data_IF_505489168136
#
_entry.id   IF_505489168136
#
_cell.length_a   1.000
_cell.length_b   1.000
_cell.length_c   1.000
_cell.angle_alpha   90.00
_cell.angle_beta   90.00
_cell.angle_gamma   90.00
#
_symmetry.space_group_name_H-M   'P 1'
#
loop_
_entity.id
_entity.type
_entity.pdbx_description
1 polymer ?
#
# COMPACT_ATOMS: atom_id res chain seq x y z
N UNK A 1 -2.92 18.83 1.53
CA UNK A 1 -1.53 17.57 1.73
C UNK A 1 -1.07 18.08 -0.18
N UNK A 2 0.23 18.44 0.16
CA UNK A 2 0.68 18.22 -1.28
C UNK A 2 1.60 16.90 -1.62
N UNK A 3 1.46 16.52 -2.71
CA UNK A 3 1.85 15.47 -3.66
C UNK A 3 2.58 14.50 -2.50
N UNK A 4 4.01 15.28 -1.99
CA UNK A 4 4.63 14.47 -0.90
C UNK A 4 3.96 13.92 -0.10
N UNK A 5 3.06 14.25 0.81
CA UNK A 5 1.91 14.08 1.66
C UNK A 5 1.37 13.05 1.61
N UNK A 6 0.71 13.11 0.34
CA UNK A 6 -0.60 12.22 -0.24
C UNK A 6 0.01 10.76 -0.51
N UNK A 7 1.35 10.95 -1.38
CA UNK A 7 2.31 9.74 -1.88
C UNK A 7 2.78 9.00 -0.21
N UNK A 8 3.24 9.77 0.37
CA UNK A 8 3.70 8.77 2.01
C UNK A 8 2.41 8.31 2.95
N UNK A 9 1.28 9.04 2.52
CA UNK A 9 -0.43 8.77 3.18
C UNK A 9 -0.59 7.37 2.21
N UNK A 10 -0.16 7.21 1.05
CA UNK A 10 -0.68 5.95 0.27
C UNK A 10 0.27 4.65 0.42
N UNK A 11 1.60 4.77 0.49
CA UNK A 11 2.82 4.00 0.78
C UNK A 11 2.28 3.35 2.47
N UNK A 12 1.71 4.57 3.49
CA UNK A 12 1.66 3.92 4.51
C UNK A 12 0.24 3.00 4.81
N UNK A 13 -0.41 3.62 3.79
CA UNK A 13 -2.01 3.06 3.55
C UNK A 13 -2.09 1.45 3.13
N UNK A 14 -0.81 1.54 2.36
CA UNK A 14 -0.73 0.10 1.92
C UNK A 14 -0.43 -0.93 2.49
N UNK A 15 0.54 -0.40 3.25
CA UNK A 15 1.50 -0.86 4.56
C UNK A 15 0.62 -1.36 5.60
N UNK A 16 -0.65 -0.45 5.85
CA UNK A 16 -1.30 -0.84 7.14
C UNK A 16 -2.85 -2.11 6.45
N UNK A 17 -3.01 -1.99 5.09
CA UNK A 17 -3.59 -3.17 4.42
C UNK A 17 -3.05 -4.40 3.93
N UNK A 18 -1.29 -4.53 3.63
CA UNK A 18 -0.75 -5.91 4.02
C UNK A 18 -0.30 -6.25 5.15
N UNK A 19 -0.51 -5.33 6.26
CA UNK A 19 -0.56 -6.09 7.81
C UNK A 19 -2.14 -6.26 8.39
N UNK A 20 -2.57 -5.80 7.94
CA UNK A 20 -4.55 -6.32 8.49
C UNK A 20 -4.55 -7.32 7.47
N UNK A 21 -4.33 -7.65 6.36
CA UNK A 21 -4.49 -8.88 5.33
C UNK A 21 -3.70 -10.20 6.39
N UNK A 22 -2.84 -9.91 6.34
CA UNK A 22 -1.74 -10.84 7.12
C UNK A 22 -1.93 -11.31 8.61
N UNK A 23 -2.53 -10.51 9.19
CA UNK A 23 -3.06 -10.68 10.68
C UNK A 23 -4.57 -11.91 10.63
N UNK A 24 -5.35 -12.00 9.58
CA UNK A 24 -6.22 -12.59 9.01
C UNK A 24 -6.09 -13.85 9.23
N UNK A 25 -6.89 -14.59 10.11
CA UNK A 25 -6.42 -15.82 10.49
C UNK A 25 -7.45 -16.63 9.52
N UNK A 26 -7.64 -17.67 8.84
CA UNK A 26 -8.05 -18.80 8.26
C UNK A 26 -8.48 -20.01 9.02
N UNK A 27 -9.50 -20.73 9.40
CA UNK A 27 -10.62 -20.36 8.13
C UNK A 27 -11.81 -19.39 8.77
N UNK A 28 -12.35 -18.96 7.37
CA UNK A 28 -13.35 -17.78 8.28
C UNK A 28 -14.11 -17.70 9.58
N UNK A 29 -14.34 -19.32 9.84
CA UNK A 29 -15.21 -19.31 11.38
C UNK A 29 -14.91 -19.34 12.12
N UNK A 30 -13.08 -19.07 12.38
CA UNK A 30 -12.57 -18.47 13.26
C UNK A 30 -11.58 -16.68 12.78
N UNK A 31 -11.95 -16.47 11.65
CA UNK A 31 -11.61 -14.86 11.55
C UNK A 31 -11.51 -13.93 12.88
N UNK A 32 -10.19 -13.64 13.07
CA UNK A 32 -9.63 -12.11 13.41
C UNK A 32 -8.88 -11.69 12.66
N UNK A 33 -9.94 -10.56 13.02
CA UNK A 33 -9.13 -9.09 12.45
C UNK A 33 -8.78 -8.32 13.51
N UNK A 34 -7.31 -7.58 13.19
CA UNK A 34 -6.43 -6.59 13.58
C UNK A 34 -7.74 -5.38 13.40
N UNK A 35 -8.28 -5.25 14.67
CA UNK A 35 -9.16 -4.06 14.83
C UNK A 35 -8.81 -2.51 14.77
N UNK A 36 -7.58 -2.36 15.16
CA UNK A 36 -6.40 -1.10 15.52
C UNK A 36 -6.15 -1.51 14.10
N UNK A 37 -5.36 -1.65 13.31
CA UNK A 37 -5.03 -1.52 11.81
C UNK A 37 -6.33 -1.09 10.84
N UNK A 38 -7.19 -1.66 11.20
CA UNK A 38 -8.91 -1.58 10.61
C UNK A 38 -9.36 -0.07 11.04
N UNK A 39 -9.26 0.14 11.99
CA UNK A 39 -9.09 1.85 12.26
C UNK A 39 -8.22 3.01 11.89
N UNK A 40 -7.18 2.35 11.59
CA UNK A 40 -6.18 3.43 11.25
C UNK A 40 -6.22 3.69 9.60
N UNK A 41 -6.78 2.63 9.34
CA UNK A 41 -7.33 2.29 7.82
C UNK A 41 -8.66 3.42 7.67
N UNK A 42 -9.47 3.46 8.53
CA UNK A 42 -10.81 3.47 8.49
C UNK A 42 -10.63 5.64 8.86
N UNK A 43 -9.86 5.69 9.68
CA UNK A 43 -9.27 7.43 10.25
C UNK A 43 -8.62 7.97 8.70
N UNK A 44 -8.87 7.23 7.51
CA UNK A 44 -7.87 7.97 6.49
C UNK A 44 -9.37 8.02 5.47
N UNK A 45 -10.51 7.41 6.05
CA UNK A 45 -12.19 7.68 5.15
C UNK A 45 -12.66 9.11 5.70
N UNK A 46 -13.78 8.77 5.35
CA UNK A 46 -14.99 9.69 5.19
C UNK A 46 -16.38 8.64 5.87
N UNK A 47 -15.89 7.75 6.48
CA UNK A 47 -16.41 6.88 7.14
C UNK A 47 -16.86 7.27 8.65
N UNK A 48 -18.01 7.71 9.10
CA UNK A 48 -18.09 8.15 10.87
C UNK A 48 -18.92 7.44 11.43
N UNK A 49 -17.81 7.26 12.44
CA UNK A 49 -17.73 6.19 13.65
C UNK A 49 -19.36 6.51 14.59
N UNK A 50 -20.30 5.45 14.44
CA UNK A 50 -21.39 5.87 15.40
C UNK A 50 -21.67 4.36 16.31
N UNK A 51 -22.16 4.79 17.35
CA UNK A 51 -22.06 3.18 18.11
C UNK A 51 -23.90 2.78 18.22
N UNK A 52 -24.01 1.51 18.07
CA UNK A 52 -24.82 1.12 18.17
C UNK A 52 -24.69 0.05 18.85
N UNK A 53 -25.65 0.11 20.28
CA UNK A 53 -26.07 -0.44 21.05
C UNK A 53 -24.56 -1.21 21.54
N UNK A 54 -24.78 -2.72 21.51
CA UNK A 54 -22.69 -3.49 21.48
C UNK A 54 -21.89 -3.21 20.18
N UNK A 55 -22.34 -2.46 19.50
CA UNK A 55 -21.70 -2.39 18.30
C UNK A 55 -20.72 -0.95 18.08
N UNK A 56 -19.57 -1.15 17.11
CA UNK A 56 -18.82 -0.25 16.48
C UNK A 56 -19.46 -0.62 15.03
N UNK A 57 -20.05 0.64 14.92
CA UNK A 57 -20.07 0.86 13.23
C UNK A 57 -19.36 2.05 12.65
N UNK A 58 -19.13 1.48 11.23
CA UNK A 58 -18.02 3.01 10.49
C UNK A 58 -19.36 3.12 9.92
N UNK A 59 -20.26 4.38 9.28
CA UNK A 59 -20.85 4.23 8.05
C UNK A 59 -20.75 5.79 7.21
N UNK A 60 -21.01 5.51 5.95
CA UNK A 60 -20.75 6.61 5.01
C UNK A 60 -22.26 6.14 4.18
N UNK A 61 -22.54 7.52 4.16
CA UNK A 61 -24.34 7.73 3.35
C UNK A 61 -23.75 7.70 1.61
N UNK A 62 -25.08 6.26 1.56
CA UNK A 62 -25.18 6.06 -0.25
C UNK A 62 -26.73 6.78 -0.85
N UNK A 63 -27.13 6.67 -1.54
CA UNK A 63 -28.14 7.47 -2.38
C UNK A 63 -29.35 6.67 -1.82
N UNK A 64 -30.47 7.34 -1.53
CA UNK A 64 -31.75 6.80 -1.38
C UNK A 64 -32.23 6.00 0.27
N UNK A 65 -30.79 7.07 0.92
CA UNK A 65 -31.33 6.81 2.51
C UNK A 65 -30.64 5.83 3.24
N UNK A 66 -29.96 4.97 2.08
CA UNK A 66 -28.89 3.20 1.98
C UNK A 66 -27.91 4.11 2.76
N UNK A 67 -27.32 3.36 3.48
CA UNK A 67 -25.67 3.36 4.09
C UNK A 67 -24.55 2.49 3.70
N UNK A 68 -23.59 2.81 3.69
CA UNK A 68 -22.49 1.74 3.80
C UNK A 68 -22.24 1.75 4.73
N UNK A 69 -22.48 0.38 5.44
CA UNK A 69 -22.05 0.31 7.19
C UNK A 69 -20.90 -0.55 7.04
N UNK A 70 -20.17 -0.31 7.76
CA UNK A 70 -18.93 -1.59 8.61
C UNK A 70 -19.16 -1.35 9.59
N UNK A 71 -19.13 -2.59 10.20
CA UNK A 71 -18.99 -3.39 11.33
C UNK A 71 -18.26 -3.89 12.15
N UNK A 72 -17.26 -3.24 13.26
CA UNK A 72 -15.79 -3.19 13.10
C UNK A 72 -16.32 -4.32 14.15
N UNK A 73 -16.11 -5.59 13.70
CA UNK A 73 -16.21 -6.86 14.65
C UNK A 73 -14.99 -7.85 14.18
N UNK A 74 -15.37 -9.38 13.77
CA UNK A 74 -13.99 -10.13 13.80
C UNK A 74 -14.36 -10.82 12.49
N UNK A 75 -15.36 -10.67 12.04
CA UNK A 75 -15.97 -10.80 10.37
C UNK A 75 -16.14 -9.74 9.83
N UNK A 76 -15.92 -8.68 9.80
CA UNK A 76 -15.71 -6.97 9.25
C UNK A 76 -16.84 -7.34 8.27
N UNK A 77 -18.25 -7.68 8.81
CA UNK A 77 -19.13 -7.09 7.35
C UNK A 77 -19.17 -5.82 7.25
N UNK A 78 -19.01 -5.39 5.45
CA UNK A 78 -19.88 -3.93 5.37
C UNK A 78 -21.54 -4.15 4.58
N UNK A 79 -22.25 -3.65 4.98
CA UNK A 79 -23.99 -4.14 4.47
C UNK A 79 -24.00 -2.39 3.90
N UNK A 80 -25.50 -2.28 3.04
CA UNK A 80 -25.90 -1.51 2.10
C UNK A 80 -26.95 -1.19 2.90
N UNK A 81 -27.51 -0.76 3.94
CA UNK A 81 -28.87 -0.68 4.59
C UNK A 81 -28.50 0.27 5.80
N UNK A 82 -29.93 0.57 6.11
CA UNK A 82 -29.88 1.61 7.46
C UNK A 82 -29.60 1.04 8.66
N UNK A 83 -29.00 1.57 9.26
CA UNK A 83 -28.21 1.27 10.86
C UNK A 83 -29.10 0.56 11.69
N UNK A 84 -30.65 1.02 11.63
CA UNK A 84 -31.24 0.17 12.45
C UNK A 84 -31.61 -1.08 11.66
N UNK A 85 -31.19 -1.67 10.74
CA UNK A 85 -31.30 -2.98 10.20
C UNK A 85 -30.16 -3.56 10.35
N UNK A 86 -29.11 -3.04 10.23
CA UNK A 86 -28.15 -3.66 11.53
C UNK A 86 -28.04 -4.08 12.61
N UNK A 87 -28.45 -3.05 13.29
CA UNK A 87 -28.56 -3.31 14.71
C UNK A 87 -29.76 -4.62 14.63
N UNK A 88 -30.79 -4.08 14.19
CA UNK A 88 -31.70 -5.12 14.73
C UNK A 88 -31.36 -6.99 14.13
N UNK A 89 -30.07 -6.94 13.15
CA UNK A 89 -29.59 -8.24 12.71
C UNK A 89 -28.64 -8.64 14.06
N UNK A 90 -27.53 -7.61 14.10
CA UNK A 90 -26.18 -8.07 15.03
C UNK A 90 -26.57 -7.96 16.22
N UNK A 91 -27.47 -7.07 16.84
CA UNK A 91 -27.60 -7.15 18.35
C UNK A 91 -29.30 -6.63 18.48
N UNK A 92 -30.18 -7.44 18.30
CA UNK A 92 -31.22 -7.53 18.44
C UNK A 92 -31.75 -7.48 19.98
N UNK A 93 -33.13 -6.35 20.21
CA UNK A 93 -33.93 -6.53 21.54
C UNK A 93 -34.49 -7.96 21.54
N UNK A 94 -34.72 -8.10 22.96
CA UNK A 94 -35.54 -9.00 23.44
C UNK A 94 -37.30 -9.18 22.78
N UNK A 95 -37.37 -7.98 22.34
CA UNK A 95 -38.64 -7.81 22.20
C UNK A 95 -38.79 -7.61 20.25
N UNK A 96 -37.43 -7.43 19.68
CA UNK A 96 -37.64 -8.06 18.41
C UNK A 96 -38.04 -9.30 17.67
N UNK A 97 -37.43 -10.42 18.37
CA UNK A 97 -37.41 -11.95 18.27
C UNK A 97 -39.34 -12.20 18.66
N UNK A 98 -39.81 -11.80 18.96
CA UNK A 98 -41.64 -12.24 18.71
C UNK A 98 -41.68 -12.19 17.58
N UNK A 99 -41.42 -11.26 16.20
CA UNK A 99 -41.66 -11.62 15.00
C UNK A 99 -40.75 -12.68 14.27
N UNK A 100 -41.75 -13.23 13.70
CA UNK A 100 -41.30 -14.26 12.44
C UNK A 100 -40.89 -13.44 11.42
N UNK A 101 -41.01 -12.40 11.13
CA UNK A 101 -40.51 -11.43 9.95
C UNK A 101 -39.28 -11.43 10.71
N UNK A 102 -39.17 -10.46 11.68
CA UNK A 102 -37.37 -9.73 12.02
C UNK A 102 -36.82 -11.84 12.38
N UNK A 103 -37.43 -12.12 13.33
CA UNK A 103 -36.50 -13.72 13.39
C UNK A 103 -35.82 -14.14 12.08
N UNK A 104 -36.72 -14.05 10.90
CA UNK A 104 -36.09 -14.61 9.46
C UNK A 104 -34.99 -13.22 8.81
N UNK A 105 -35.07 -12.05 9.25
CA UNK A 105 -34.38 -11.60 9.04
C UNK A 105 -32.85 -11.09 10.14
N UNK A 106 -33.22 -11.35 11.08
CA UNK A 106 -31.96 -11.54 12.08
C UNK A 106 -30.96 -13.32 11.51
N UNK A 107 -31.73 -14.37 11.00
CA UNK A 107 -31.48 -15.13 10.69
C UNK A 107 -30.70 -15.24 9.12
N UNK A 108 -30.96 -14.69 8.54
CA UNK A 108 -30.44 -14.40 7.31
C UNK A 108 -29.75 -12.90 6.91
N UNK A 109 -28.63 -12.55 6.54
CA UNK A 109 -28.65 -11.10 5.84
C UNK A 109 -27.86 -11.49 4.59
N UNK A 110 -27.68 -12.06 3.99
CA UNK A 110 -27.28 -12.36 2.07
C UNK A 110 -28.05 -11.15 1.59
N UNK A 111 -28.63 -10.94 1.87
CA UNK A 111 -30.05 -9.64 0.85
C UNK A 111 -29.15 -8.27 1.30
N UNK A 112 -28.44 -7.93 2.11
CA UNK A 112 -27.95 -6.90 2.32
C UNK A 112 -26.24 -6.71 2.48
N UNK A 113 -25.73 -7.89 2.57
CA UNK A 113 -24.37 -7.75 2.42
C UNK A 113 -23.69 -7.48 1.50
N UNK A 114 -22.29 -7.27 1.61
CA UNK A 114 -21.94 -6.64 0.72
C UNK A 114 -20.42 -6.90 0.20
N UNK A 115 -19.39 -7.46 1.80
CA UNK A 115 -18.06 -7.71 1.44
C UNK A 115 -17.94 -8.45 3.06
N UNK A 116 -17.00 -9.50 3.44
CA UNK A 116 -16.56 -9.47 4.37
C UNK A 116 -15.10 -9.47 4.38
N UNK A 117 -14.26 -9.20 5.80
CA UNK A 117 -13.08 -9.77 5.93
C UNK A 117 -12.31 -9.01 5.36
N UNK A 118 -11.18 -9.77 3.93
CA UNK A 118 -9.98 -9.36 3.10
C UNK A 118 -10.90 -8.58 1.99
N UNK A 119 -11.73 -8.80 1.85
CA UNK A 119 -12.56 -8.00 0.74
C UNK A 119 -13.06 -6.93 1.49
N UNK A 120 -13.59 -6.61 2.61
CA UNK A 120 -13.79 -5.72 3.46
C UNK A 120 -12.49 -4.37 3.59
N UNK A 121 -11.81 -5.09 4.06
CA UNK A 121 -10.63 -4.22 4.04
C UNK A 121 -9.69 -3.60 2.92
N UNK A 122 -9.92 -4.63 1.69
CA UNK A 122 -9.32 -3.91 0.06
C UNK A 122 -10.73 -2.63 -0.11
N UNK A 123 -11.88 -3.05 0.21
CA UNK A 123 -13.30 -1.64 0.00
C UNK A 123 -12.78 -0.50 0.94
N UNK A 124 -12.29 -0.58 2.07
CA UNK A 124 -12.14 0.42 3.12
C UNK A 124 -10.62 1.20 2.44
N UNK A 125 -9.87 0.13 1.99
CA UNK A 125 -8.28 0.89 1.29
C UNK A 125 -8.63 1.47 -0.01
N UNK A 126 -9.46 1.29 -0.61
CA UNK A 126 -10.11 1.58 -1.78
C UNK A 126 -10.83 3.33 -1.62
N UNK A 127 -11.66 3.28 -0.85
CA UNK A 127 -12.35 4.39 -0.22
C UNK A 127 -11.00 5.10 0.32
N UNK A 128 -10.01 5.12 1.37
CA UNK A 128 -9.30 5.65 2.26
C UNK A 128 -8.18 6.18 0.85
N UNK A 129 -8.10 5.00 -0.26
CA UNK A 129 -6.54 5.83 -1.51
C UNK A 129 -7.52 6.89 -2.52
N UNK A 130 -8.85 6.89 -2.63
CA UNK A 130 -9.80 7.69 -3.56
C UNK A 130 -10.21 8.60 -2.77
N UNK A 131 -8.94 9.31 -1.84
CA UNK A 131 -9.45 10.15 -0.91
C UNK A 131 -8.19 11.23 -0.97
N UNK A 132 -6.81 10.39 -1.80
CA UNK A 132 -5.49 10.86 -2.04
C UNK A 132 -5.65 12.19 -3.28
N UNK A 133 -4.88 12.54 -3.18
CA UNK A 133 -4.70 13.66 -4.09
C UNK A 133 -3.25 13.13 -4.62
N UNK A 134 -3.37 12.72 -5.54
CA UNK A 134 -1.76 11.85 -5.83
C UNK A 134 -1.77 12.56 -8.08
N UNK A 135 -2.42 13.63 -7.90
CA UNK A 135 -1.53 14.28 -9.31
C UNK A 135 -0.58 14.90 -8.93
N UNK A 136 0.83 14.73 -10.17
CA UNK A 136 1.93 15.87 -9.87
C UNK A 136 1.85 16.53 -11.22
N UNK A 137 2.98 17.73 -10.82
CA UNK A 137 3.55 18.53 -11.42
C UNK A 137 4.75 18.11 -11.64
N UNK A 138 5.79 18.76 -12.52
CA UNK A 138 7.52 18.32 -12.36
C UNK A 138 8.07 19.24 -11.41
N UNK A 139 7.11 20.22 -10.76
CA UNK A 139 7.84 21.29 -9.23
C UNK A 139 7.83 20.34 -8.39
N UNK A 140 6.82 19.36 -7.90
CA UNK A 140 6.73 18.16 -7.19
C UNK A 140 7.57 17.38 -7.36
N UNK A 141 7.64 17.02 -8.44
CA UNK A 141 9.15 15.89 -8.67
C UNK A 141 10.18 16.75 -8.15
N UNK A 142 11.08 17.90 -8.56
CA UNK A 142 12.29 18.60 -8.54
C UNK A 142 12.38 19.11 -7.19
N UNK A 143 11.19 19.12 -5.71
CA UNK A 143 11.28 18.66 -4.60
C UNK A 143 12.00 17.10 -4.52
N UNK A 144 11.33 16.53 -4.87
CA UNK A 144 11.85 14.98 -4.37
C UNK A 144 13.35 15.29 -3.92
N UNK A 145 13.65 15.75 -5.61
CA UNK A 145 15.12 15.47 -5.81
C UNK A 145 15.97 16.02 -5.28
N UNK A 146 15.47 17.59 -5.15
CA UNK A 146 15.79 18.22 -3.97
C UNK A 146 16.05 17.69 -2.43
N UNK A 147 15.24 16.98 -1.97
CA UNK A 147 15.56 15.98 -1.17
C UNK A 147 16.31 15.17 -1.26
N UNK A 148 16.51 14.13 -2.42
CA UNK A 148 17.43 13.37 -2.41
C UNK A 148 19.19 13.83 -2.60
N UNK A 149 18.96 14.73 -3.23
CA UNK A 149 20.00 15.46 -3.07
C UNK A 149 20.96 15.75 -2.22
N UNK A 150 19.95 16.91 -1.21
CA UNK A 150 20.19 17.75 0.28
C UNK A 150 20.81 15.64 0.82
N UNK A 151 19.78 14.99 1.00
CA UNK A 151 20.17 13.70 1.47
C UNK A 151 21.43 12.97 1.51
N UNK A 152 22.27 12.92 0.01
CA UNK A 152 23.49 13.02 -0.43
C UNK A 152 24.51 13.87 0.50
N UNK A 153 24.18 14.69 -0.25
CA UNK A 153 25.20 15.58 0.69
C UNK A 153 25.46 15.65 1.89
N UNK A 154 24.32 15.45 2.77
CA UNK A 154 24.22 15.37 4.62
C UNK A 154 24.87 14.08 4.93
N UNK A 155 24.97 13.42 3.96
CA UNK A 155 25.39 11.85 4.18
C UNK A 155 23.84 11.08 5.22
N UNK A 156 22.80 11.90 4.65
CA UNK A 156 21.73 10.89 5.39
C UNK A 156 21.09 10.14 4.77
N UNK A 157 21.35 8.56 5.43
CA UNK A 157 20.38 7.25 4.73
C UNK A 157 18.99 7.39 4.65
N UNK A 158 18.45 7.92 5.48
CA UNK A 158 17.02 8.32 6.09
C UNK A 158 16.15 8.80 4.82
N UNK A 159 17.14 10.58 4.77
CA UNK A 159 16.72 11.32 3.54
C UNK A 159 16.65 10.67 2.07
N UNK A 160 17.67 10.09 2.20
CA UNK A 160 18.21 9.48 0.87
C UNK A 160 16.67 7.94 0.53
N UNK A 161 16.36 7.36 1.04
CA UNK A 161 15.98 6.18 1.51
C UNK A 161 14.09 7.01 1.32
N UNK A 162 13.94 7.83 1.97
CA UNK A 162 12.53 8.37 1.88
C UNK A 162 12.62 9.03 0.31
N UNK A 163 13.16 10.02 -0.27
CA UNK A 163 13.09 10.27 -1.58
C UNK A 163 13.02 8.95 -2.83
N UNK A 164 13.93 7.82 -2.50
CA UNK A 164 14.35 7.17 -3.22
C UNK A 164 12.67 6.19 -3.41
N UNK A 165 12.10 5.83 -2.29
CA UNK A 165 10.86 5.07 -2.00
C UNK A 165 9.81 5.79 -2.41
N UNK A 166 9.87 7.04 -2.21
CA UNK A 166 8.83 7.84 -2.92
C UNK A 166 8.83 8.08 -4.72
N UNK A 167 9.73 7.82 -5.33
CA UNK A 167 10.19 7.42 -6.71
C UNK A 167 9.99 5.94 -6.84
N UNK A 168 9.92 5.08 -5.84
CA UNK A 168 9.71 3.62 -6.25
C UNK A 168 8.09 3.33 -6.33
N UNK A 169 7.53 3.97 -5.47
CA UNK A 169 6.50 4.40 -5.51
C UNK A 169 5.74 4.13 -6.87
N UNK A 170 6.20 5.58 -6.95
CA UNK A 170 5.39 6.47 -8.58
C UNK A 170 5.69 5.07 -9.87
N UNK A 171 6.99 4.51 -9.36
CA UNK A 171 7.85 4.07 -10.79
C UNK A 171 7.57 2.40 -10.86
N UNK A 172 7.16 2.02 -9.43
CA UNK A 172 6.92 0.45 -9.81
C UNK A 172 8.03 -0.30 -9.53
N UNK A 173 8.76 0.40 -8.66
CA UNK A 173 10.43 -0.20 -8.00
C UNK A 173 9.97 -1.01 -7.45
N UNK A 174 10.98 -2.04 -7.03
CA UNK A 174 11.13 -3.07 -6.22
C UNK A 174 12.19 -3.59 -5.89
N UNK A 175 12.33 -4.15 -4.42
CA UNK A 175 13.77 -4.82 -3.94
C UNK A 175 14.22 -6.06 -5.08
N UNK A 176 15.28 -6.13 -5.60
CA UNK A 176 15.90 -7.03 -5.83
C UNK A 176 17.00 -7.80 -5.22
N UNK A 177 16.68 -9.36 -5.23
CA UNK A 177 18.02 -9.54 -4.26
C UNK A 177 18.72 -10.81 -5.54
N UNK A 178 20.38 -10.61 -5.20
CA UNK A 178 21.06 -11.11 -6.26
C UNK A 178 21.89 -12.32 -5.22
N UNK A 179 21.89 -13.56 -5.64
CA UNK A 179 22.61 -14.73 -4.44
C UNK A 179 24.14 -14.40 -4.27
N UNK A 180 24.57 -14.37 -3.07
CA UNK A 180 25.83 -13.91 -2.44
C UNK A 180 26.40 -13.01 -2.93
N UNK A 181 25.90 -11.41 -2.44
CA UNK A 181 25.96 -10.04 -2.23
C UNK A 181 26.49 -9.40 -0.88
N UNK A 182 27.25 -8.31 -0.62
CA UNK A 182 27.20 -7.48 0.13
C UNK A 182 26.03 -7.16 1.27
N UNK A 183 25.72 -7.45 2.41
CA UNK A 183 24.56 -6.89 3.01
C UNK A 183 24.42 -5.72 2.95
N UNK A 184 25.48 -4.72 2.60
CA UNK A 184 25.35 -3.16 2.35
C UNK A 184 24.65 -2.23 1.30
N UNK A 185 24.63 -3.99 0.59
CA UNK A 185 24.11 -3.45 -1.01
C UNK A 185 22.81 -3.58 -0.51
N UNK A 186 22.07 -2.65 -1.43
CA UNK A 186 20.28 -2.46 -1.49
C UNK A 186 20.32 -2.15 -2.96
N UNK A 187 19.61 -3.17 -3.63
CA UNK A 187 19.48 -3.07 -4.93
C UNK A 187 17.57 -2.92 -5.40
N UNK A 188 17.26 -2.52 -6.04
CA UNK A 188 16.10 -2.40 -6.59
C UNK A 188 16.20 -2.10 -8.30
N UNK A 189 14.67 -2.63 -8.82
CA UNK A 189 14.76 -2.69 -10.75
C UNK A 189 12.85 -2.19 -10.80
N UNK A 190 12.96 -1.55 -11.51
CA UNK A 190 11.28 -1.69 -11.96
C UNK A 190 11.02 -2.66 -12.69
N UNK A 191 9.56 -3.41 -12.10
CA UNK A 191 8.99 -4.42 -12.71
C UNK A 191 9.15 -4.40 -14.40
N UNK A 192 9.44 -5.03 -15.05
CA UNK A 192 9.13 -5.25 -16.74
C UNK A 192 7.48 -6.01 -16.87
N UNK A 193 7.07 -5.93 -18.10
CA UNK A 193 5.98 -6.58 -18.41
C UNK A 193 6.16 -7.61 -18.63
N UNK A 194 5.81 -8.94 -17.99
CA UNK A 194 6.41 -10.54 -18.27
C UNK A 194 6.45 -10.65 -19.72
N UNK A 195 7.69 -10.49 -20.33
CA UNK A 195 8.01 -12.04 -21.43
C UNK A 195 8.52 -13.04 -21.06
N UNK A 196 7.94 -14.00 -20.35
CA UNK A 196 8.22 -15.75 -19.65
C UNK A 196 9.02 -15.53 -18.46
N UNK A 197 9.49 -17.09 -18.71
CA UNK A 197 9.52 -17.76 -17.11
C UNK A 197 10.61 -17.44 -16.11
N UNK A 198 11.17 -16.17 -16.58
CA UNK A 198 12.61 -15.66 -15.33
C UNK A 198 11.80 -14.12 -15.26
N UNK A 199 11.61 -13.52 -14.20
CA UNK A 199 11.27 -12.30 -13.70
C UNK A 199 12.48 -11.02 -14.33
N UNK A 200 12.18 -10.31 -15.15
CA UNK A 200 12.67 -9.43 -15.74
C UNK A 200 12.53 -8.15 -15.24
N UNK A 201 14.13 -7.42 -14.73
CA UNK A 201 13.99 -6.19 -14.20
C UNK A 201 14.08 -5.10 -15.24
N UNK A 202 14.05 -3.86 -14.96
CA UNK A 202 14.30 -2.60 -16.05
C UNK A 202 15.16 -1.84 -14.64
N UNK A 203 16.05 -0.79 -15.29
CA UNK A 203 17.10 0.09 -14.83
C UNK A 203 17.36 -0.39 -13.22
N UNK A 204 18.36 -1.10 -13.18
CA UNK A 204 18.76 -1.17 -11.37
C UNK A 204 19.47 -0.14 -10.72
N UNK A 205 18.79 -0.38 -9.51
CA UNK A 205 19.40 1.04 -8.42
C UNK A 205 20.10 0.55 -7.76
N UNK A 206 20.88 0.86 -7.52
CA UNK A 206 21.92 0.53 -6.40
C UNK A 206 22.69 1.29 -5.19
N UNK A 207 21.98 1.32 -4.00
CA UNK A 207 22.06 1.91 -2.97
C UNK A 207 23.42 1.60 -1.86
N UNK A 208 24.30 1.71 -1.83
CA UNK A 208 25.72 1.24 -0.39
C UNK A 208 25.15 2.17 0.82
N UNK A 209 24.32 1.44 1.41
CA UNK A 209 23.97 2.19 3.12
C UNK A 209 25.12 2.56 3.68
N UNK A 210 26.53 1.95 3.75
CA UNK A 210 27.63 2.36 4.26
C UNK A 210 28.16 3.40 3.97
N UNK A 211 28.49 3.45 2.15
CA UNK A 211 29.12 4.47 2.30
C UNK A 211 28.56 5.57 1.05
N UNK A 212 26.72 5.52 1.36
CA UNK A 212 26.21 6.27 0.34
C UNK A 212 25.98 7.02 -0.92
N UNK A 213 26.68 5.96 -1.55
CA UNK A 213 26.39 5.76 -3.14
C UNK A 213 25.64 5.21 -3.83
N UNK A 214 25.07 6.51 -4.26
CA UNK A 214 24.10 5.79 -5.53
C UNK A 214 24.32 5.73 -7.07
N UNK A 215 23.50 4.76 -7.74
CA UNK A 215 24.30 4.54 -8.67
C UNK A 215 22.96 4.04 -9.13
N UNK A 216 22.76 4.24 -10.90
CA UNK A 216 21.85 3.72 -11.75
C UNK A 216 22.38 2.96 -12.74
N UNK A 217 22.01 1.25 -13.41
CA UNK A 217 22.23 1.43 -14.71
C UNK A 217 20.78 1.14 -15.13
N UNK A 218 20.98 1.71 -16.59
CA UNK A 218 19.97 1.68 -17.12
C UNK A 218 19.64 0.18 -17.84
N UNK A 219 18.09 0.32 -18.35
CA UNK A 219 17.86 -1.22 -19.42
C UNK A 219 17.58 -2.00 -18.65
N UNK A 220 17.55 -3.25 -19.29
CA UNK A 220 16.57 -4.47 -19.01
C UNK A 220 18.03 -5.39 -18.03
N UNK A 221 17.35 -6.23 -16.91
CA UNK A 221 18.49 -6.93 -16.07
C UNK A 221 17.62 -8.20 -15.65
N UNK A 222 18.46 -9.26 -15.39
CA UNK A 222 17.30 -10.57 -14.43
C UNK A 222 18.12 -10.45 -13.10
N UNK A 223 18.14 -10.89 -11.80
CA UNK A 223 19.07 -11.52 -10.88
C UNK A 223 18.93 -13.22 -11.32
N UNK A 224 18.75 -13.78 -12.52
CA UNK A 224 18.85 -15.12 -12.66
C UNK A 224 19.45 -15.22 -13.65
N UNK A 225 20.45 -13.98 -14.62
CA UNK A 225 21.44 -14.38 -15.51
C UNK A 225 22.47 -14.14 -15.11
N UNK A 226 23.20 -14.80 -15.52
CA UNK A 226 25.22 -15.28 -15.24
C UNK A 226 25.84 -13.85 -15.96
N UNK A 227 24.62 -13.33 -16.74
CA UNK A 227 26.05 -12.10 -17.20
C UNK A 227 25.56 -10.97 -16.20
N UNK A 228 24.21 -10.59 -15.86
CA UNK A 228 23.89 -9.79 -14.95
C UNK A 228 24.64 -9.74 -13.42
N UNK A 229 24.92 -11.11 -12.93
CA UNK A 229 25.37 -11.28 -12.05
C UNK A 229 26.85 -10.82 -12.15
N UNK A 230 27.29 -10.88 -12.72
CA UNK A 230 28.72 -10.92 -13.00
C UNK A 230 28.95 -9.21 -12.99
N UNK A 231 28.11 -8.76 -13.61
CA UNK A 231 28.16 -6.84 -13.52
C UNK A 231 27.78 -6.66 -12.29
N UNK A 232 27.25 -7.06 -11.25
CA UNK A 232 26.87 -6.49 -10.24
C UNK A 232 27.93 -6.68 -9.38
N UNK A 233 28.67 -8.23 -9.53
CA UNK A 233 30.21 -8.47 -8.74
C UNK A 233 31.34 -7.44 -8.72
N UNK A 234 31.08 -7.05 -9.89
CA UNK A 234 32.00 -6.11 -10.94
C UNK A 234 31.74 -4.87 -10.09
N UNK A 235 30.46 -4.14 -10.03
CA UNK A 235 30.15 -3.18 -9.15
C UNK A 235 30.32 -3.25 -8.10
N UNK A 236 30.34 -4.17 -7.39
CA UNK A 236 30.79 -4.42 -6.17
C UNK A 236 32.39 -4.08 -5.38
N UNK A 237 32.88 -4.39 -6.73
CA UNK A 237 34.65 -4.91 -6.49
C UNK A 237 34.95 -3.54 -7.03
N UNK A 238 33.91 -2.39 -7.40
CA UNK A 238 34.54 -1.00 -8.08
C UNK A 238 35.27 -1.16 -9.11
N UNK A 239 35.38 -2.89 -10.24
CA UNK A 239 35.77 -3.04 -11.48
C UNK A 239 34.70 -2.09 -12.72
N UNK A 240 33.58 -1.94 -12.03
CA UNK A 240 32.47 -1.42 -13.01
C UNK A 240 32.05 0.01 -12.37
N UNK A 241 31.35 0.55 -13.25
CA UNK A 241 30.77 2.19 -12.88
C UNK A 241 29.52 1.67 -13.55
N UNK A 242 28.07 2.49 -12.90
CA UNK A 242 26.60 2.83 -13.28
C UNK A 242 26.55 3.43 -14.51
N UNK A 243 25.78 3.46 -14.52
CA UNK A 243 25.79 4.19 -16.26
C UNK A 243 25.34 6.14 -15.89
N UNK A 244 24.32 6.24 -14.20
CA UNK A 244 24.37 7.42 -13.40
C UNK A 244 24.68 7.33 -11.72
N UNK A 245 24.93 8.86 -11.66
CA UNK A 245 25.72 8.54 -10.00
C UNK A 245 24.64 9.63 -9.52
N UNK A 246 24.49 9.53 -7.91
CA UNK A 246 24.33 10.53 -7.40
C UNK A 246 23.17 11.04 -7.53
N UNK A 247 23.09 12.26 -7.45
CA UNK A 247 21.64 12.99 -7.85
C UNK A 247 21.02 12.86 -9.33
N UNK A 248 21.72 12.59 -10.42
CA UNK A 248 21.67 12.43 -12.13
C UNK A 248 20.64 10.95 -12.29
N UNK A 249 20.78 10.32 -10.60
CA UNK A 249 19.87 9.28 -10.36
C UNK A 249 18.15 9.23 -10.39
N UNK A 250 18.38 10.37 -9.51
CA UNK A 250 16.53 11.02 -9.15
C UNK A 250 16.14 11.90 -9.92
N UNK A 251 17.40 12.39 -11.00
CA UNK A 251 16.36 13.17 -12.32
C UNK A 251 15.89 12.28 -12.86
N UNK A 252 17.04 11.66 -13.43
CA UNK A 252 16.38 10.22 -14.36
C UNK A 252 15.04 9.45 -14.05
N UNK A 253 14.57 9.49 -12.45
CA UNK A 253 13.65 9.34 -11.95
C UNK A 253 12.44 10.19 -12.07
N UNK A 254 12.92 11.48 -11.71
CA UNK A 254 12.15 12.23 -12.28
C UNK A 254 11.44 12.60 -13.70
N UNK A 255 12.25 12.16 -14.87
CA UNK A 255 11.96 12.39 -15.93
C UNK A 255 11.49 10.87 -16.81
N UNK A 256 11.51 9.68 -15.92
CA UNK A 256 10.81 8.61 -15.77
C UNK A 256 9.46 8.89 -15.54
N UNK A 257 9.05 9.30 -14.24
CA UNK A 257 7.54 9.86 -14.17
C UNK A 257 6.78 10.53 -14.67
N UNK A 258 7.95 11.74 -15.47
CA UNK A 258 6.51 12.16 -16.44
C UNK A 258 6.70 11.51 -17.77
N UNK A 259 7.25 10.49 -18.04
CA UNK A 259 7.17 10.08 -19.55
C UNK A 259 6.25 8.66 -19.71
N UNK A 260 5.45 8.69 -18.32
CA UNK A 260 4.68 7.62 -18.16
C UNK A 260 3.18 8.26 -18.83
#
# INVERSE_FOLDING_TARGET
MGFKENLKAKIHLDSLLRKAVHSIKEPPEKRLVDKQLTREILDMTDFEYRKGANLHLYVRPLENGIMEILVLDNELPIYHTTVADVTLRKSPHWQDVFSIRNVRRIMNDQDIIVSRGKESLKRVHAVALGRLDLTYTRDDLDQLIREGMTGLEQGSLARVREALDLFFELLGFQAVYFASLEPDLQMFGRSAPEAGAARSFEHLIILNEKTLSLGLRKGAFSPTKNSDLEWVALYAQKQKRADLHGVEVFEFLADLALAQ
#
